data_IF_045933863893
#
_entry.id   IF_045933863893
#
_cell.length_a   1.000
_cell.length_b   1.000
_cell.length_c   1.000
_cell.angle_alpha   90.00
_cell.angle_beta   90.00
_cell.angle_gamma   90.00
#
_symmetry.space_group_name_H-M   'P 1'
#
loop_
_entity.id
_entity.type
_entity.pdbx_description
1 polymer ?
#
# COMPACT_ATOMS: atom_id res chain seq x y z
N UNK A 1 -10.29 -0.48 8.13
CA UNK A 1 -10.90 0.56 8.67
C UNK A 1 -9.11 0.86 9.38
N UNK A 2 -8.92 1.74 9.28
CA UNK A 2 -7.39 2.12 10.46
C UNK A 2 -7.89 2.79 11.71
N UNK A 3 -6.96 3.04 12.58
CA UNK A 3 -7.08 4.24 13.45
C UNK A 3 -5.47 4.54 13.69
N UNK A 4 -5.57 5.51 13.19
CA UNK A 4 -4.47 6.86 13.08
C UNK A 4 -4.72 8.06 13.86
N UNK A 5 -3.78 7.98 15.11
CA UNK A 5 -3.77 9.11 15.90
C UNK A 5 -5.27 9.13 16.44
N UNK A 6 -6.40 8.19 16.68
CA UNK A 6 -7.63 8.40 16.82
C UNK A 6 -8.51 8.75 15.74
N UNK A 7 -7.87 8.66 14.60
CA UNK A 7 -8.63 8.75 13.70
C UNK A 7 -9.10 7.64 13.17
N UNK A 8 -10.14 7.22 12.44
CA UNK A 8 -10.91 6.06 11.84
C UNK A 8 -11.03 6.70 10.49
N UNK A 9 -10.42 5.81 9.30
CA UNK A 9 -9.78 5.94 8.37
C UNK A 9 -10.38 4.36 7.61
N UNK A 10 -11.38 4.81 6.80
CA UNK A 10 -11.35 3.65 5.59
C UNK A 10 -9.94 3.49 4.72
N UNK A 11 -9.67 1.95 4.34
CA UNK A 11 -8.31 1.61 3.30
C UNK A 11 -8.83 2.30 2.24
N UNK A 12 -10.20 1.58 1.41
CA UNK A 12 -10.78 2.12 0.56
C UNK A 12 -10.40 3.98 -0.13
N UNK A 13 -10.76 4.54 0.97
CA UNK A 13 -10.78 6.01 0.92
C UNK A 13 -9.58 6.42 0.47
N UNK A 14 -8.43 5.99 1.79
CA UNK A 14 -6.77 6.21 0.92
C UNK A 14 -6.71 5.68 -0.52
N UNK A 15 -6.86 4.64 -0.27
CA UNK A 15 -6.72 3.92 -1.59
C UNK A 15 -7.30 5.00 -3.29
N UNK A 16 -8.03 5.36 -3.08
CA UNK A 16 -8.96 6.12 -3.88
C UNK A 16 -8.25 7.56 -4.13
N UNK A 17 -7.59 8.37 -3.08
CA UNK A 17 -6.94 9.29 -2.73
C UNK A 17 -5.43 9.35 -4.06
N UNK A 18 -5.07 7.99 -3.50
CA UNK A 18 -3.61 7.66 -3.84
C UNK A 18 -3.86 7.48 -5.82
N UNK A 19 -4.78 7.19 -5.88
CA UNK A 19 -5.03 6.69 -7.32
C UNK A 19 -4.97 7.75 -8.30
N UNK A 20 -5.49 8.70 -7.53
CA UNK A 20 -5.83 10.09 -8.08
C UNK A 20 -4.55 11.19 -8.28
N UNK A 21 -3.47 10.85 -7.71
CA UNK A 21 -2.23 11.19 -8.09
C UNK A 21 -1.42 10.78 -9.90
N UNK A 22 -0.85 11.64 -10.00
CA UNK A 22 0.30 11.22 -11.57
C UNK A 22 0.82 10.40 -11.53
N UNK A 23 0.41 9.22 -12.30
CA UNK A 23 1.54 8.06 -12.87
C UNK A 23 0.94 7.18 -11.79
N UNK A 24 -0.03 6.87 -11.16
CA UNK A 24 -0.50 5.60 -10.15
C UNK A 24 -1.45 4.56 -11.57
N UNK A 25 -0.81 3.68 -11.21
CA UNK A 25 -1.99 2.46 -12.08
C UNK A 25 -2.94 1.73 -10.90
N UNK A 26 -2.34 1.60 -9.68
CA UNK A 26 -3.06 0.92 -8.41
C UNK A 26 -2.55 1.04 -7.20
N UNK A 27 -3.36 1.31 -6.67
CA UNK A 27 -2.73 1.05 -4.88
C UNK A 27 -3.35 0.03 -4.00
N UNK A 28 -2.35 -0.24 -2.75
CA UNK A 28 -3.04 -1.03 -1.96
C UNK A 28 -2.75 -0.26 -0.80
N UNK A 29 -3.72 -0.60 0.06
CA UNK A 29 -3.40 0.11 1.59
C UNK A 29 -3.49 -1.01 2.76
N UNK A 30 -2.40 -0.72 4.05
CA UNK A 30 -2.76 -1.49 4.81
C UNK A 30 -2.08 -0.89 6.12
N UNK A 31 -2.43 -1.53 7.19
CA UNK A 31 -2.31 -0.90 8.86
C UNK A 31 -0.72 -1.40 8.99
N UNK A 32 -0.41 -0.88 9.60
CA UNK A 32 1.01 -2.08 10.66
C UNK A 32 1.50 -0.77 11.87
N UNK A 33 1.88 -1.93 12.92
CA UNK A 33 1.97 -0.89 14.18
C UNK A 33 2.94 0.08 14.20
N UNK A 34 2.43 1.09 14.96
CA UNK A 34 2.87 2.01 14.85
C UNK A 34 3.11 2.65 16.27
N UNK A 35 4.41 3.38 17.46
CA UNK A 35 4.80 3.34 18.39
C UNK A 35 3.62 4.57 18.65
N UNK A 36 3.41 5.40 17.93
CA UNK A 36 2.89 7.06 18.07
C UNK A 36 1.70 7.03 17.77
N UNK A 37 1.18 6.82 16.63
CA UNK A 37 -0.21 6.66 16.40
C UNK A 37 -0.83 5.51 16.65
N UNK A 38 -0.58 4.36 17.16
CA UNK A 38 -1.44 3.12 17.48
C UNK A 38 -1.06 2.03 16.26
N UNK A 39 -1.51 3.04 14.90
CA UNK A 39 -1.29 2.16 13.28
C UNK A 39 -0.70 3.02 12.33
N UNK A 40 0.35 2.98 11.22
CA UNK A 40 0.69 3.82 10.81
C UNK A 40 0.24 3.00 9.57
N UNK A 41 -0.13 3.77 8.22
CA UNK A 41 -0.25 3.57 7.00
C UNK A 41 0.62 3.13 5.93
N UNK A 42 0.52 2.01 5.41
CA UNK A 42 1.45 1.40 4.26
C UNK A 42 1.17 1.50 3.13
N UNK A 43 1.38 2.49 1.92
CA UNK A 43 1.04 2.04 0.85
C UNK A 43 1.64 0.93 -0.61
N UNK A 44 1.25 0.23 -1.15
CA UNK A 44 1.50 -0.46 -2.21
C UNK A 44 1.31 0.24 -3.14
N UNK A 45 1.87 1.04 -4.18
CA UNK A 45 2.19 1.63 -5.05
C UNK A 45 2.44 1.33 -6.90
N UNK A 46 1.55 0.96 -7.30
CA UNK A 46 1.93 0.64 -8.85
C UNK A 46 2.02 1.70 -9.74
N UNK A 47 2.63 1.93 -10.30
CA UNK A 47 2.76 2.81 -11.60
C UNK A 47 2.52 2.76 -13.01
N UNK A 48 1.80 3.74 -13.59
CA UNK A 48 1.39 3.05 -15.34
C UNK A 48 2.86 3.26 -16.10
N UNK A 49 2.30 2.44 -16.90
CA UNK A 49 3.47 1.99 -17.39
C UNK A 49 4.43 2.98 -18.90
N UNK A 50 5.41 3.35 -18.03
CA UNK A 50 6.68 4.39 -18.63
C UNK A 50 6.90 5.82 -17.34
N UNK A 51 6.16 5.23 -16.48
CA UNK A 51 6.24 6.07 -15.33
C UNK A 51 7.24 5.11 -14.16
N UNK A 52 8.92 6.12 -13.69
CA UNK A 52 9.53 5.59 -13.01
C UNK A 52 9.00 6.18 -11.95
N UNK A 53 9.07 5.68 -10.62
CA UNK A 53 9.60 6.18 -9.26
C UNK A 53 10.42 7.16 -9.09
N UNK A 54 9.77 7.84 -8.53
CA UNK A 54 10.72 9.38 -8.02
C UNK A 54 10.16 10.20 -6.61
N UNK A 55 10.72 11.07 -6.46
CA UNK A 55 10.50 12.10 -5.08
C UNK A 55 9.57 12.51 -5.24
N UNK A 56 9.49 13.24 -6.98
CA UNK A 56 8.07 13.86 -7.57
C UNK A 56 6.80 13.31 -7.01
N UNK A 57 6.84 11.85 -7.55
CA UNK A 57 5.62 10.78 -7.55
C UNK A 57 5.23 10.97 -6.08
N UNK A 58 6.51 10.45 -5.30
CA UNK A 58 5.98 10.09 -3.99
C UNK A 58 5.59 11.13 -3.38
N UNK A 59 6.20 12.62 -3.92
CA UNK A 59 5.16 13.86 -2.60
C UNK A 59 4.07 14.11 -3.30
N UNK A 60 3.85 13.94 -4.63
CA UNK A 60 2.37 14.08 -5.33
C UNK A 60 1.82 13.34 -5.01
N UNK A 61 1.77 11.82 -4.69
CA UNK A 61 1.07 10.88 -3.67
C UNK A 61 0.46 11.52 -2.14
N UNK A 62 1.68 11.90 -1.54
CA UNK A 62 1.12 12.38 0.07
C UNK A 62 0.46 13.58 -0.21
N UNK A 63 0.57 14.60 -1.52
CA UNK A 63 -0.55 15.71 -1.43
C UNK A 63 -1.68 15.62 -1.80
N UNK A 64 -1.50 14.08 -2.86
CA UNK A 64 -3.20 13.83 -3.11
C UNK A 64 -3.78 13.61 -1.72
N UNK A 65 -3.29 12.69 -1.02
CA UNK A 65 -3.85 12.45 0.05
C UNK A 65 -4.06 13.68 1.17
N UNK A 66 -3.13 14.20 1.20
CA UNK A 66 -3.50 15.27 2.27
C UNK A 66 -4.73 16.66 1.72
N UNK A 67 -4.50 16.59 0.42
CA UNK A 67 -5.78 17.58 0.03
C UNK A 67 -7.42 16.66 -0.05
N UNK A 68 -7.38 15.10 -0.16
CA UNK A 68 -8.83 14.54 -0.44
C UNK A 68 -9.58 14.56 1.14
N UNK A 69 -8.35 13.90 2.14
CA UNK A 69 -8.75 13.52 3.14
C UNK A 69 -8.05 14.06 4.28
N UNK A 70 -7.20 14.82 4.34
CA UNK A 70 -6.48 15.30 5.69
C UNK A 70 -4.78 14.80 5.97
N UNK A 71 -3.73 15.39 6.20
CA UNK A 71 -2.90 15.51 7.03
C UNK A 71 -2.35 14.26 7.71
N UNK A 72 -3.79 13.62 8.44
CA UNK A 72 -3.93 12.17 9.25
C UNK A 72 -3.78 10.97 8.47
N UNK A 73 -4.27 11.05 7.38
CA UNK A 73 -4.02 9.91 6.40
C UNK A 73 -2.93 9.74 5.37
N UNK A 74 -2.46 10.79 5.43
CA UNK A 74 -0.31 10.46 4.54
C UNK A 74 -0.36 9.28 5.03
N UNK A 75 0.15 8.33 4.13
CA UNK A 75 0.93 7.14 4.17
C UNK A 75 2.47 7.43 5.08
N UNK A 76 2.22 6.91 5.73
CA UNK A 76 4.20 6.99 6.55
C UNK A 76 5.32 5.70 5.40
N UNK A 77 4.59 4.83 5.03
CA UNK A 77 5.66 4.75 3.85
C UNK A 77 4.90 3.95 2.94
N UNK A 78 5.31 4.30 1.72
CA UNK A 78 4.89 4.33 0.30
C UNK A 78 6.14 3.28 -0.45
N UNK A 79 5.00 1.83 -0.78
CA UNK A 79 6.60 1.20 -1.82
C UNK A 79 6.24 1.26 -2.95
N UNK A 80 6.78 1.66 -4.05
CA UNK A 80 6.37 0.82 -5.30
C UNK A 80 6.89 -0.17 -6.25
N UNK A 81 5.86 -0.86 -6.54
CA UNK A 81 5.92 -2.57 -6.72
C UNK A 81 5.43 -2.58 -8.02
N UNK A 82 6.09 -3.30 -9.03
CA UNK A 82 5.94 -3.38 -10.61
C UNK A 82 4.59 -4.09 -10.21
N UNK A 83 3.53 -5.15 -9.15
CA UNK A 83 2.45 -5.91 -9.37
C UNK A 83 2.31 -6.19 -7.54
N UNK A 84 0.54 -5.82 -7.73
CA UNK A 84 0.09 -6.20 -5.99
C UNK A 84 0.06 -7.79 -6.06
N UNK A 85 -0.05 -8.79 -5.01
CA UNK A 85 -0.29 -9.88 -4.98
C UNK A 85 -2.05 -9.87 -5.25
N UNK A 86 -2.72 -10.42 -6.24
CA UNK A 86 -3.74 -11.28 -6.76
C UNK A 86 -3.85 -12.53 -6.67
N UNK A 87 -5.16 -12.70 -6.70
CA UNK A 87 -5.78 -13.83 -6.97
C UNK A 87 -5.75 -14.45 -8.28
N UNK A 88 -6.44 -15.29 -8.85
CA UNK A 88 -6.42 -15.58 -10.13
C UNK A 88 -7.63 -15.20 -10.49
N UNK A 89 -8.78 -14.41 -9.60
CA UNK A 89 -9.94 -14.12 -10.24
C UNK A 89 -9.76 -12.08 -10.19
N UNK A 90 -8.28 -11.60 -9.75
CA UNK A 90 -7.88 -10.34 -9.89
C UNK A 90 -8.49 -9.82 -8.57
N UNK A 91 -8.26 -10.25 -7.21
CA UNK A 91 -8.79 -9.98 -6.26
C UNK A 91 -7.37 -9.40 -5.41
N UNK A 92 -6.76 -8.44 -5.01
CA UNK A 92 -6.25 -8.00 -3.77
C UNK A 92 -5.94 -8.76 -2.77
N UNK A 93 -4.58 -9.66 -2.45
CA UNK A 93 -4.64 -9.98 -1.07
C UNK A 93 -4.20 -9.65 0.07
N UNK A 94 -5.15 -8.60 0.44
CA UNK A 94 -4.54 -7.56 1.59
C UNK A 94 -3.68 -8.28 2.84
N UNK A 95 -4.06 -9.23 3.21
CA UNK A 95 -3.42 -10.30 4.30
C UNK A 95 -2.02 -10.51 3.89
N UNK A 96 -1.22 -10.61 2.81
CA UNK A 96 -0.42 -10.45 2.38
C UNK A 96 0.35 -9.57 2.48
N UNK A 97 0.02 -8.40 1.84
CA UNK A 97 0.64 -7.37 1.93
C UNK A 97 0.47 -6.53 3.60
N UNK A 98 -0.19 -6.84 4.11
CA UNK A 98 -0.14 -6.46 6.30
C UNK A 98 1.27 -6.99 6.73
N UNK A 99 1.34 -8.19 6.74
CA UNK A 99 2.76 -9.14 6.95
C UNK A 99 3.87 -8.90 6.31
N UNK A 100 4.15 -8.63 5.03
CA UNK A 100 5.17 -7.79 4.58
C UNK A 100 5.66 -6.10 5.05
N UNK A 101 4.13 -5.58 5.45
CA UNK A 101 4.21 -4.13 6.22
C UNK A 101 4.55 -4.24 7.94
N UNK A 102 4.34 -5.08 8.26
CA UNK A 102 4.85 -6.10 9.81
C UNK A 102 6.10 -6.13 9.61
N UNK A 103 6.85 -6.88 9.04
CA UNK A 103 7.52 -7.29 9.06
C UNK A 103 8.10 -8.78 8.92
N UNK A 104 6.71 -9.32 8.98
CA UNK A 104 6.51 -10.96 9.61
C UNK A 104 6.49 -11.42 8.17
N UNK A 105 7.55 -11.75 7.64
CA UNK A 105 7.86 -12.16 6.33
C UNK A 105 7.96 -14.05 6.45
N UNK A 106 8.12 -14.58 7.52
CA UNK A 106 8.07 -16.12 7.78
C UNK A 106 6.55 -16.33 7.76
N UNK A 107 5.01 -15.46 7.99
CA UNK A 107 4.01 -16.45 8.29
C UNK A 107 3.35 -15.62 7.19
N UNK A 108 3.29 -16.02 6.06
CA UNK A 108 2.85 -15.32 5.31
C UNK A 108 1.60 -16.44 4.44
N UNK A 109 1.56 -17.12 5.34
CA UNK A 109 0.20 -18.18 5.11
C UNK A 109 -0.08 -18.85 3.51
N UNK A 110 -1.08 -19.22 3.88
CA UNK A 110 -1.44 -19.80 1.99
C UNK A 110 -1.20 -19.18 0.72
N UNK A 111 -0.43 -19.14 -0.13
CA UNK A 111 -0.39 -17.74 -1.00
C UNK A 111 -0.18 -18.77 -2.36
N UNK A 112 -1.11 -19.82 -2.39
CA UNK A 112 -0.99 -20.67 -3.79
C UNK A 112 -2.05 -20.32 -4.45
N UNK A 113 -2.92 -19.51 -3.63
CA UNK A 113 -4.91 -18.90 -4.68
C UNK A 113 -4.15 -17.70 -5.59
N UNK A 114 -2.45 -17.20 -5.53
CA UNK A 114 -2.25 -16.07 -6.02
C UNK A 114 -1.88 -16.41 -8.01
N UNK A 115 -2.23 -15.48 -8.65
CA UNK A 115 -1.79 -15.57 -9.62
C UNK A 115 -0.63 -15.65 -10.32
N UNK A 116 0.40 -15.26 -9.74
CA UNK A 116 1.35 -14.91 -9.59
C UNK A 116 2.41 -14.86 -8.16
N UNK A 117 2.87 -15.86 -7.43
CA UNK A 117 3.35 -16.11 -6.39
C UNK A 117 4.82 -15.46 -6.24
N UNK A 118 5.07 -15.06 -7.23
CA UNK A 118 6.62 -14.01 -7.67
C UNK A 118 6.68 -12.85 -7.09
N UNK A 119 5.50 -11.89 -7.14
CA UNK A 119 5.15 -10.55 -6.85
C UNK A 119 5.34 -10.80 -5.10
N UNK A 120 5.18 -11.64 -4.30
CA UNK A 120 5.85 -11.83 -2.72
C UNK A 120 7.37 -11.92 -2.64
N UNK A 121 7.68 -12.23 -3.36
CA UNK A 121 9.26 -12.16 -3.38
C UNK A 121 9.95 -10.90 -3.74
N UNK A 122 9.09 -10.73 -4.54
CA UNK A 122 9.60 -9.06 -5.06
C UNK A 122 8.94 -8.07 -3.88
N UNK A 123 8.23 -8.19 -3.60
CA UNK A 123 8.21 -7.01 -2.73
C UNK A 123 8.81 -7.55 -1.50
N UNK A 124 9.06 -8.71 -0.65
CA UNK A 124 9.79 -8.80 0.09
C UNK A 124 11.03 -8.24 0.09
N UNK A 125 11.70 -8.82 -0.77
CA UNK A 125 12.57 -8.51 -1.34
C UNK A 125 12.89 -6.62 -1.10
N UNK A 126 12.33 -5.53 -1.94
CA UNK A 126 11.99 -4.35 -1.89
C UNK A 126 11.47 -3.33 -0.58
N UNK A 127 11.37 -4.73 0.55
CA UNK A 127 10.92 -3.69 1.75
C UNK A 127 11.98 -3.11 2.63
#
# INVERSE_FOLDING_TARGET
>A
VLNVSGHRIGTAEVEGAIGKASGVAEAAVVGFPHDIKGQGIYAFVTLMTGVEASDEIYDGIRASVTKDIGPHAKPDEIQFTPALPKTRSGKIMRRILRKIAEGDLENMGDISTLADPSVVASLTAAR
#
